data_IF_542574455401
#
_entry.id   IF_542574455401
#
_cell.length_a   1.000
_cell.length_b   1.000
_cell.length_c   1.000
_cell.angle_alpha   90.00
_cell.angle_beta   90.00
_cell.angle_gamma   90.00
#
_symmetry.space_group_name_H-M   'P 1'
#
loop_
_entity.id
_entity.type
_entity.pdbx_description
1 polymer ?
#
# COMPACT_ATOMS: atom_id res chain seq x y z
N UNK A 1 11.46 -29.33 31.07
CA UNK A 1 11.72 -28.71 29.57
C UNK A 1 11.30 -28.36 28.86
N UNK A 2 11.18 -27.31 28.23
CA UNK A 2 9.52 -27.16 27.18
C UNK A 2 9.58 -27.68 26.14
N UNK A 3 8.62 -28.73 25.35
CA UNK A 3 9.00 -28.89 23.75
C UNK A 3 8.87 -27.62 22.82
N UNK A 4 9.75 -27.40 21.94
CA UNK A 4 9.79 -26.70 21.10
C UNK A 4 9.07 -27.10 19.85
N UNK A 5 8.30 -26.50 18.63
CA UNK A 5 8.06 -27.34 18.23
C UNK A 5 7.95 -26.27 16.45
N UNK A 6 8.07 -26.91 15.42
CA UNK A 6 8.12 -26.00 14.46
C UNK A 6 6.47 -26.15 13.66
N UNK A 7 6.41 -25.13 12.86
CA UNK A 7 5.31 -25.03 12.11
C UNK A 7 5.53 -24.38 10.91
N UNK A 8 4.84 -25.37 10.24
CA UNK A 8 5.14 -24.93 8.33
C UNK A 8 3.73 -24.14 8.04
N UNK A 9 3.85 -22.97 7.40
CA UNK A 9 2.84 -22.09 7.01
C UNK A 9 2.55 -22.12 5.84
N UNK A 10 1.28 -22.10 5.03
CA UNK A 10 1.14 -22.23 4.05
C UNK A 10 0.12 -21.49 3.72
N UNK A 11 0.24 -20.00 3.27
CA UNK A 11 -1.60 -19.13 2.21
C UNK A 11 -2.09 -19.70 1.39
N UNK A 12 -3.32 -20.25 1.05
CA UNK A 12 -3.76 -20.66 0.00
C UNK A 12 -4.95 -18.93 -0.36
N UNK A 13 -4.67 -18.11 -0.10
CA UNK A 13 -5.43 -17.52 0.06
C UNK A 13 -4.83 -16.08 0.18
N UNK A 14 -5.03 -14.69 -0.46
CA UNK A 14 -4.24 -13.22 0.41
C UNK A 14 -4.49 -13.51 1.94
N UNK A 15 -3.37 -12.95 2.76
CA UNK A 15 -3.43 -13.04 4.00
C UNK A 15 -3.19 -11.49 4.44
N UNK A 16 -3.92 -10.85 5.27
CA UNK A 16 -3.44 -9.55 5.92
C UNK A 16 -2.85 -9.72 7.60
N UNK A 17 -1.52 -9.49 7.91
CA UNK A 17 -1.20 -8.97 9.10
C UNK A 17 -1.45 -7.80 9.86
N UNK A 18 -2.08 -6.85 10.26
CA UNK A 18 -1.97 -5.64 9.91
C UNK A 18 -1.33 -5.41 11.73
N UNK A 19 -0.53 -4.15 11.53
CA UNK A 19 0.07 -3.60 12.80
C UNK A 19 -0.83 -3.02 13.41
N UNK A 20 -2.11 -2.75 12.83
CA UNK A 20 -2.98 -1.30 13.51
C UNK A 20 -2.95 0.14 13.28
N UNK A 21 -1.49 0.45 12.13
CA UNK A 21 -1.49 1.64 11.80
C UNK A 21 -2.15 1.37 10.19
N UNK A 22 -2.89 2.71 9.92
CA UNK A 22 -3.41 2.86 8.45
C UNK A 22 -2.41 3.62 7.76
N UNK A 23 -2.38 3.50 6.54
CA UNK A 23 -1.64 4.14 5.95
C UNK A 23 -2.44 5.49 4.60
N UNK A 24 -1.93 6.94 4.45
CA UNK A 24 -2.65 7.82 4.02
C UNK A 24 -2.22 7.98 2.95
N UNK A 25 -3.14 7.85 1.63
CA UNK A 25 -2.97 8.18 0.57
C UNK A 25 -2.12 9.58 0.14
N UNK A 26 -2.50 10.39 0.66
CA UNK A 26 -2.16 11.82 1.07
C UNK A 26 0.17 11.79 1.03
N UNK A 27 0.37 10.92 2.23
CA UNK A 27 1.52 11.10 2.61
C UNK A 27 2.69 9.95 2.23
N UNK A 28 1.78 8.82 2.20
CA UNK A 28 2.79 7.19 2.86
C UNK A 28 2.57 6.78 1.24
N UNK A 29 2.02 7.02 0.25
CA UNK A 29 2.44 6.55 -1.45
C UNK A 29 1.95 7.13 -1.84
N UNK A 30 2.05 6.76 -3.37
CA UNK A 30 2.01 7.22 -4.83
C UNK A 30 1.38 6.00 -5.41
N UNK A 31 0.57 6.12 -6.12
CA UNK A 31 0.01 5.29 -6.84
C UNK A 31 0.09 5.81 -8.44
N UNK A 32 0.53 4.77 -9.53
CA UNK A 32 1.05 5.33 -10.61
C UNK A 32 1.23 3.96 -11.35
N UNK A 33 0.36 3.34 -12.58
CA UNK A 33 0.78 3.02 -13.63
C UNK A 33 0.20 1.86 -13.01
N UNK A 34 -0.54 1.28 -12.23
CA UNK A 34 -1.05 0.37 -11.23
C UNK A 34 0.33 -0.43 -10.50
N UNK A 35 1.16 0.73 -10.03
CA UNK A 35 2.14 0.35 -9.23
C UNK A 35 1.84 1.52 -7.91
N UNK A 36 2.09 0.88 -6.55
CA UNK A 36 2.25 1.70 -5.19
C UNK A 36 3.93 1.81 -4.78
N UNK A 37 3.98 3.18 -4.93
CA UNK A 37 5.33 3.65 -4.50
C UNK A 37 4.93 3.97 -3.16
N UNK A 38 5.74 3.35 -1.95
CA UNK A 38 5.68 3.92 -0.46
C UNK A 38 6.97 4.76 -0.59
N UNK A 39 6.12 5.43 0.55
CA UNK A 39 7.29 6.84 0.52
C UNK A 39 8.40 6.72 1.51
N UNK A 40 9.60 7.31 0.74
CA UNK A 40 10.57 7.79 2.27
C UNK A 40 10.22 8.72 2.77
N UNK A 41 9.83 8.77 4.36
CA UNK A 41 9.43 10.52 4.67
C UNK A 41 10.35 10.92 5.39
N UNK A 42 11.78 10.28 5.39
CA UNK A 42 12.86 10.50 6.21
C UNK A 42 13.24 11.70 5.09
N UNK A 43 13.32 10.66 3.93
CA UNK A 43 14.45 11.67 2.59
C UNK A 43 13.92 12.86 2.51
N UNK A 44 12.21 12.84 2.36
CA UNK A 44 11.22 14.01 1.87
C UNK A 44 11.52 14.96 2.83
N UNK A 45 11.17 14.61 4.49
CA UNK A 45 11.65 15.59 5.57
C UNK A 45 13.07 16.31 5.53
N UNK A 46 13.77 15.32 5.65
CA UNK A 46 15.11 16.36 4.89
C UNK A 46 15.50 17.42 4.18
N UNK A 47 14.40 16.87 2.61
CA UNK A 47 14.63 17.99 1.95
C UNK A 47 13.56 19.29 1.91
N UNK A 48 12.73 18.86 2.69
CA UNK A 48 11.70 20.10 3.07
C UNK A 48 12.32 20.59 4.65
N UNK A 49 13.21 20.30 5.45
CA UNK A 49 13.65 20.88 6.33
C UNK A 49 14.46 22.25 6.23
N UNK A 50 14.93 22.04 5.22
CA UNK A 50 16.34 23.04 4.51
C UNK A 50 15.55 24.09 4.04
N UNK A 51 14.40 24.73 4.02
CA UNK A 51 13.55 25.56 3.40
C UNK A 51 12.44 26.05 3.93
N UNK A 52 11.86 26.51 4.88
CA UNK A 52 10.88 27.29 5.27
C UNK A 52 9.44 27.32 3.98
N UNK A 53 9.80 28.06 2.39
CA UNK A 53 8.89 28.51 1.76
C UNK A 53 8.48 27.08 1.24
N UNK A 54 9.67 25.74 0.85
CA UNK A 54 9.31 24.29 0.54
C UNK A 54 8.18 23.83 1.08
N UNK A 55 8.38 24.07 2.59
CA UNK A 55 7.54 23.50 3.48
C UNK A 55 5.88 23.77 3.77
N UNK A 56 5.78 25.17 3.70
CA UNK A 56 4.71 25.87 3.65
C UNK A 56 4.20 25.92 2.18
N UNK A 57 5.07 25.92 0.57
CA UNK A 57 3.97 25.15 -0.49
C UNK A 57 3.73 23.66 -0.34
N UNK A 58 4.25 22.75 0.78
CA UNK A 58 3.65 21.04 0.81
C UNK A 58 2.72 21.04 1.45
N UNK A 59 2.58 21.90 2.90
CA UNK A 59 1.29 22.02 3.43
C UNK A 59 0.64 23.01 2.73
N UNK A 60 0.73 23.95 2.26
CA UNK A 60 -0.33 24.79 1.05
C UNK A 60 -0.80 23.92 0.55
N UNK A 61 -0.28 22.74 -0.63
CA UNK A 61 -0.73 22.12 -1.79
C UNK A 61 -1.83 21.28 -1.20
N UNK A 62 -1.26 20.50 -0.01
CA UNK A 62 -2.41 19.57 0.83
C UNK A 62 -3.70 20.14 1.49
N UNK A 63 -3.60 21.69 2.18
CA UNK A 63 -4.69 21.86 2.80
C UNK A 63 -5.66 23.15 1.49
N UNK A 64 -4.76 23.52 0.61
CA UNK A 64 -6.00 24.05 -0.27
C UNK A 64 -6.60 23.39 -1.17
N UNK A 65 -5.93 22.00 -1.39
CA UNK A 65 -6.69 21.21 -2.75
C UNK A 65 -7.39 20.17 -1.74
N UNK A 66 -7.78 20.45 -0.74
CA UNK A 66 -8.82 19.32 -0.61
C UNK A 66 -10.62 19.58 -0.79
N UNK A 67 -11.00 18.59 -1.26
CA UNK A 67 -12.07 19.22 -1.79
C UNK A 67 -13.36 18.93 -1.35
N UNK A 68 -14.75 18.88 -1.11
CA UNK A 68 -16.18 18.55 -0.34
C UNK A 68 -15.99 17.26 0.04
N UNK A 69 -15.15 16.30 -0.74
CA UNK A 69 -15.05 14.97 -0.46
C UNK A 69 -13.62 14.26 0.09
N UNK A 70 -13.14 15.25 0.89
CA UNK A 70 -11.57 15.21 1.12
C UNK A 70 -10.60 14.11 0.41
N UNK A 71 -10.84 14.49 -0.91
CA UNK A 71 -10.20 14.26 -1.78
C UNK A 71 -8.94 15.43 -2.40
N UNK A 72 -7.75 15.24 -2.54
CA UNK A 72 -6.40 15.92 -2.73
C UNK A 72 -6.50 15.76 -3.95
N UNK A 73 -6.65 17.15 -4.90
CA UNK A 73 -6.05 17.85 -6.03
C UNK A 73 -4.57 17.42 -5.79
N UNK A 74 -3.83 17.84 -4.96
CA UNK A 74 -2.59 17.84 -4.59
C UNK A 74 -1.70 17.09 -5.37
N UNK A 75 -0.98 16.74 -6.54
CA UNK A 75 -0.31 15.80 -7.31
C UNK A 75 1.12 15.57 -6.75
N UNK A 76 1.37 15.02 -5.19
CA UNK A 76 2.36 15.10 -4.82
C UNK A 76 3.62 14.55 -5.37
N UNK A 77 3.15 13.43 -6.46
CA UNK A 77 4.29 13.12 -7.57
C UNK A 77 5.15 13.85 -8.41
N UNK A 78 3.93 15.21 -9.06
CA UNK A 78 4.82 16.25 -9.58
C UNK A 78 5.28 17.46 -8.54
N UNK A 79 4.64 17.20 -7.12
CA UNK A 79 5.41 18.06 -6.42
C UNK A 79 6.69 17.56 -6.39
N UNK A 80 6.85 16.87 -5.47
CA UNK A 80 8.22 15.80 -5.63
C UNK A 80 9.29 15.81 -6.83
N UNK A 81 9.00 15.43 -7.82
CA UNK A 81 9.77 15.46 -8.47
C UNK A 81 9.69 16.97 -9.41
N UNK A 82 8.68 18.13 -10.09
CA UNK A 82 9.20 19.32 -10.61
C UNK A 82 9.52 20.21 -9.45
N UNK A 83 9.01 20.32 -7.97
CA UNK A 83 9.42 20.94 -6.93
C UNK A 83 10.51 20.90 -6.24
N UNK A 84 10.53 20.06 -5.46
CA UNK A 84 11.53 19.07 -4.68
C UNK A 84 12.57 18.47 -5.59
N UNK A 85 12.87 18.73 -6.68
CA UNK A 85 13.61 18.13 -8.00
C UNK A 85 14.07 16.61 -7.37
N UNK A 86 13.28 15.85 -6.90
CA UNK A 86 13.75 14.55 -6.22
C UNK A 86 13.11 13.83 -7.42
N UNK A 87 14.56 12.62 -7.69
CA UNK A 87 13.80 11.48 -8.40
C UNK A 87 13.07 10.81 -8.07
N UNK A 88 12.47 9.55 -8.69
CA UNK A 88 12.02 8.35 -7.89
C UNK A 88 12.96 7.28 -7.24
N UNK A 89 13.92 7.50 -7.19
CA UNK A 89 14.81 6.83 -6.54
C UNK A 89 14.90 7.34 -4.85
N UNK A 90 14.89 8.70 -4.92
CA UNK A 90 15.09 9.12 -3.56
C UNK A 90 14.05 9.30 -2.80
N UNK A 91 12.73 9.66 -3.28
CA UNK A 91 11.38 9.63 -2.60
C UNK A 91 10.44 8.03 -2.42
N UNK A 92 10.94 7.05 -3.40
CA UNK A 92 10.40 5.39 -3.28
C UNK A 92 11.54 4.90 -2.34
N UNK A 93 10.63 4.43 -0.77
CA UNK A 93 11.47 3.10 -0.07
C UNK A 93 11.16 1.80 -1.02
N UNK A 94 9.80 1.68 -1.29
CA UNK A 94 9.81 0.25 -2.16
C UNK A 94 8.18 0.49 -2.91
N UNK A 95 8.22 -0.60 -3.83
CA UNK A 95 6.90 -0.20 -4.52
C UNK A 95 6.29 -1.80 -4.67
N UNK A 96 5.53 -1.86 -4.54
CA UNK A 96 3.86 -3.28 -4.91
C UNK A 96 3.59 -3.46 -6.40
N UNK A 97 3.55 -4.32 -7.14
CA UNK A 97 2.84 -4.08 -8.09
C UNK A 97 1.53 -4.92 -7.93
N UNK A 98 0.56 -3.53 -8.49
CA UNK A 98 -1.03 -4.21 -8.68
C UNK A 98 -0.78 -5.32 -9.22
N UNK A 99 -1.99 -6.70 -8.98
CA UNK A 99 -2.38 -7.72 -9.51
C UNK A 99 -3.81 -7.36 -10.69
N UNK A 100 -3.30 -6.90 -11.95
CA UNK A 100 -4.52 -6.18 -12.75
C UNK A 100 -5.46 -7.68 -12.36
N UNK A 101 -6.73 -7.46 -12.46
CA UNK A 101 -7.74 -8.06 -12.14
C UNK A 101 -8.04 -9.40 -13.77
N UNK A 102 -7.48 -10.38 -13.06
CA UNK A 102 -7.86 -11.79 -14.08
C UNK A 102 -8.83 -12.15 -13.67
N UNK A 103 -9.66 -12.23 -14.41
CA UNK A 103 -10.98 -12.94 -13.90
C UNK A 103 -11.16 -14.15 -13.73
N UNK A 104 -11.05 -14.49 -12.29
CA UNK A 104 -10.63 -16.08 -11.92
C UNK A 104 -12.49 -16.29 -11.80
N UNK A 105 -12.74 -16.80 -13.11
CA UNK A 105 -13.79 -17.60 -12.67
C UNK A 105 -13.56 -19.14 -12.25
N UNK A 106 -13.06 -19.11 -10.87
CA UNK A 106 -13.00 -20.43 -10.20
C UNK A 106 -13.20 -20.32 -8.72
N UNK A 107 -14.43 -21.11 -8.34
CA UNK A 107 -15.08 -20.76 -6.77
C UNK A 107 -13.90 -21.31 -5.83
N UNK A 108 -13.60 -20.39 -4.56
CA UNK A 108 -12.11 -20.87 -4.22
C UNK A 108 -12.53 -21.52 -3.43
N UNK A 109 -13.59 -22.21 -2.63
CA UNK A 109 -13.91 -23.48 -2.15
C UNK A 109 -13.44 -24.49 -2.57
N UNK A 110 -12.65 -25.42 -1.67
CA UNK A 110 -12.56 -26.83 -2.23
C UNK A 110 -13.64 -27.56 -1.80
N UNK A 111 -13.92 -28.21 -2.92
CA UNK A 111 -14.72 -29.39 -2.40
C UNK A 111 -14.85 -30.16 -1.75
N UNK A 112 -15.38 -30.15 -0.64
CA UNK A 112 -16.14 -31.08 0.50
C UNK A 112 -16.69 -32.84 0.23
N UNK A 113 -15.40 -33.40 0.09
CA UNK A 113 -15.59 -34.69 -0.18
C UNK A 113 -16.76 -35.37 0.41
N UNK A 114 -18.04 -35.56 0.29
CA UNK A 114 -18.87 -35.80 1.15
C UNK A 114 -19.02 -37.38 0.81
N UNK A 115 -18.20 -38.23 1.39
CA UNK A 115 -18.24 -39.29 1.81
C UNK A 115 -19.64 -39.91 2.19
N UNK A 116 -20.10 -40.58 1.14
CA UNK A 116 -21.30 -40.93 1.08
C UNK A 116 -21.39 -42.53 2.12
N UNK A 117 -21.86 -42.74 3.16
CA UNK A 117 -22.27 -43.79 3.60
C UNK A 117 -23.20 -43.92 3.18
N UNK A 118 -22.88 -45.80 2.59
CA UNK A 118 -23.85 -46.60 1.75
C UNK A 118 -24.60 -47.23 2.65
N UNK A 119 -25.68 -46.95 3.32
CA UNK A 119 -27.16 -47.94 3.60
C UNK A 119 -26.69 -49.55 3.17
N UNK A 120 -26.27 -50.34 3.73
CA UNK A 120 -26.51 -51.86 3.59
C UNK A 120 -27.99 -51.99 3.95
N UNK A 121 -28.78 -52.11 2.59
CA UNK A 121 -29.88 -52.91 3.19
C UNK A 121 -29.75 -54.08 3.70
#
# INVERSE_FOLDING_TARGET
MKSQYRIKLTTLTPVCIGDGNKINSITDYIYDRNRIYYLNKEKIAERLAGDDEMMDRYMSGIISNMNNNNRTEFDLKDFLEKVLKLSLHDYALYSVEGKSQTNISRSPYISGDKSQKQKKK
#
